data_IF_106548239710
#
_entry.id   IF_106548239710
#
_cell.length_a   1.000
_cell.length_b   1.000
_cell.length_c   1.000
_cell.angle_alpha   90.00
_cell.angle_beta   90.00
_cell.angle_gamma   90.00
#
_symmetry.space_group_name_H-M   'P 1'
#
loop_
_entity.id
_entity.type
_entity.pdbx_description
1 polymer ?
#
# COMPACT_ATOMS: atom_id res chain seq x y z
N UNK A 1 -1.43 9.28 19.39
CA UNK A 1 -1.00 10.21 18.73
C UNK A 1 -1.48 9.85 16.95
N UNK A 2 -1.99 10.70 16.47
CA UNK A 2 -2.38 10.43 14.73
C UNK A 2 -1.11 10.36 14.42
N UNK A 3 -1.04 8.93 13.54
CA UNK A 3 0.88 8.33 12.39
C UNK A 3 1.40 9.19 13.28
N UNK A 4 1.76 8.29 14.92
CA UNK A 4 3.27 8.06 14.94
C UNK A 4 4.32 6.90 14.30
N UNK A 5 5.02 7.54 14.19
CA UNK A 5 6.58 6.71 13.76
C UNK A 5 7.10 6.29 14.40
N UNK A 6 6.65 6.15 15.80
CA UNK A 6 7.57 5.36 16.94
C UNK A 6 7.54 4.12 17.12
N UNK A 7 8.10 3.14 17.96
CA UNK A 7 8.26 2.29 18.00
C UNK A 7 6.89 1.62 18.85
N UNK A 8 6.22 0.55 18.25
CA UNK A 8 5.03 0.69 19.10
C UNK A 8 4.98 -0.20 20.51
N UNK A 9 5.77 0.37 21.27
CA UNK A 9 5.86 0.08 22.71
C UNK A 9 4.36 -0.18 23.38
N UNK A 10 3.20 0.70 23.28
CA UNK A 10 2.10 0.58 24.21
C UNK A 10 1.31 -0.75 23.51
N UNK A 11 1.38 -0.73 22.12
CA UNK A 11 0.45 -1.45 21.20
C UNK A 11 1.21 -2.94 22.01
N UNK A 12 2.43 -3.04 21.82
CA UNK A 12 2.83 -4.35 22.45
C UNK A 12 3.02 -4.45 23.97
N UNK A 13 2.91 -3.72 24.60
CA UNK A 13 2.66 -3.69 26.25
C UNK A 13 1.15 -4.62 26.44
N UNK A 14 0.25 -3.94 25.67
CA UNK A 14 -0.88 -4.19 25.74
C UNK A 14 -1.11 -5.69 25.22
N UNK A 15 -0.67 -5.99 24.20
CA UNK A 15 -0.72 -7.54 24.08
C UNK A 15 -0.06 -8.40 25.05
N UNK A 16 0.82 -8.06 25.43
CA UNK A 16 1.77 -9.20 26.69
C UNK A 16 1.06 -9.06 27.45
N UNK A 17 0.48 -8.12 28.30
CA UNK A 17 -0.29 -7.71 29.27
C UNK A 17 -1.85 -8.54 29.33
N UNK A 18 -2.46 -8.43 28.33
CA UNK A 18 -3.47 -9.41 28.01
C UNK A 18 -3.49 -10.50 27.65
N UNK A 19 -2.14 -11.13 27.18
CA UNK A 19 -1.93 -12.65 27.47
C UNK A 19 -1.31 -13.23 28.60
N UNK A 20 -0.99 -12.39 29.48
CA UNK A 20 -0.32 -12.78 30.59
C UNK A 20 0.89 -12.90 30.57
N UNK A 21 1.35 -12.64 29.79
CA UNK A 21 3.07 -13.43 29.59
C UNK A 21 4.23 -12.01 28.95
N UNK A 22 5.14 -11.84 28.92
CA UNK A 22 6.18 -11.55 29.01
C UNK A 22 6.99 -11.61 27.36
N UNK A 23 8.14 -10.61 27.23
CA UNK A 23 8.69 -10.75 25.93
C UNK A 23 9.40 -11.99 26.19
N UNK A 24 9.90 -12.70 27.36
CA UNK A 24 10.76 -13.72 27.35
C UNK A 24 9.78 -15.05 26.90
N UNK A 25 9.31 -14.96 26.90
CA UNK A 25 8.00 -16.19 26.66
C UNK A 25 7.88 -16.20 25.18
N UNK A 26 8.01 -15.27 24.70
CA UNK A 26 7.35 -15.28 23.13
C UNK A 26 8.77 -16.42 22.40
N UNK A 27 7.94 -17.36 21.54
CA UNK A 27 8.22 -18.36 20.64
C UNK A 27 9.35 -17.35 19.37
N UNK A 28 8.38 -16.45 18.61
CA UNK A 28 8.86 -15.83 17.65
C UNK A 28 8.60 -14.06 18.34
N UNK A 29 9.36 -13.28 17.20
CA UNK A 29 9.21 -12.06 16.63
C UNK A 29 9.12 -11.78 15.69
N UNK A 30 7.98 -11.11 14.73
CA UNK A 30 7.91 -10.56 13.39
C UNK A 30 7.99 -9.14 13.66
N UNK A 31 8.94 -8.88 12.32
CA UNK A 31 8.64 -7.36 11.46
C UNK A 31 8.30 -7.58 10.24
N UNK A 32 7.42 -6.83 10.02
CA UNK A 32 6.45 -6.80 8.51
C UNK A 32 7.27 -6.55 6.91
N UNK A 33 8.76 -5.79 7.14
CA UNK A 33 9.45 -4.87 6.52
C UNK A 33 10.81 -5.74 6.52
N UNK A 34 11.52 -6.29 5.53
CA UNK A 34 12.87 -6.19 5.14
C UNK A 34 13.98 -4.90 5.04
N UNK A 35 14.42 -4.59 6.10
CA UNK A 35 14.91 -3.19 6.27
C UNK A 35 16.11 -3.20 5.20
N UNK A 36 16.91 -3.98 5.18
CA UNK A 36 18.15 -4.00 3.96
C UNK A 36 17.10 -4.28 2.70
N UNK A 37 16.03 -4.89 2.20
CA UNK A 37 16.10 -4.20 0.33
C UNK A 37 14.89 -3.10 0.83
N UNK A 38 13.99 -2.90 1.91
CA UNK A 38 13.86 -1.35 1.96
C UNK A 38 14.94 -0.56 1.58
N UNK A 39 15.88 -0.70 1.87
CA UNK A 39 16.85 0.77 2.34
C UNK A 39 17.65 0.42 0.40
N UNK A 40 17.64 -0.57 0.16
CA UNK A 40 18.18 -0.59 -1.16
C UNK A 40 17.67 -0.19 -2.54
N UNK A 41 16.24 -0.41 -1.70
CA UNK A 41 15.20 0.57 -3.13
C UNK A 41 15.48 1.58 -3.19
N UNK A 42 15.07 2.73 -1.83
CA UNK A 42 15.37 4.22 -2.16
C UNK A 42 16.95 4.44 -2.73
N UNK A 43 17.98 3.71 -2.27
CA UNK A 43 19.38 3.71 -2.74
C UNK A 43 19.34 3.64 -4.33
N UNK A 44 18.89 2.50 -4.94
CA UNK A 44 18.49 2.56 -6.49
C UNK A 44 17.90 3.68 -7.13
N UNK A 45 16.52 3.94 -5.87
CA UNK A 45 15.43 5.10 -6.56
C UNK A 45 16.12 6.59 -6.59
N UNK A 46 17.00 6.69 -5.59
CA UNK A 46 17.72 7.94 -5.91
C UNK A 46 18.93 8.30 -6.99
N UNK A 47 19.64 6.79 -7.13
CA UNK A 47 20.54 7.09 -8.08
C UNK A 47 19.74 7.09 -9.53
N UNK A 48 18.42 6.58 -10.10
CA UNK A 48 17.70 6.19 -11.03
C UNK A 48 17.15 7.15 -11.18
N UNK A 49 17.20 8.75 -10.51
CA UNK A 49 16.54 9.82 -10.57
C UNK A 49 17.28 11.04 -10.71
N UNK A 50 19.17 10.48 -10.48
CA UNK A 50 20.23 11.70 -10.81
C UNK A 50 19.69 12.81 -11.21
N UNK A 51 20.07 13.70 -11.15
CA UNK A 51 20.95 14.37 -9.65
C UNK A 51 20.06 15.20 -8.78
N UNK A 52 18.93 14.80 -9.13
CA UNK A 52 17.49 15.44 -8.10
C UNK A 52 17.61 14.38 -6.97
N UNK A 53 17.81 12.84 -7.35
CA UNK A 53 17.48 11.97 -6.31
C UNK A 53 19.09 12.32 -5.16
N UNK A 54 19.95 12.43 -5.90
CA UNK A 54 21.39 12.34 -4.89
C UNK A 54 21.02 13.66 -3.91
N UNK A 55 20.59 14.69 -3.94
CA UNK A 55 20.24 15.66 -2.78
C UNK A 55 19.61 15.19 -1.54
N UNK A 56 18.50 14.45 -2.16
CA UNK A 56 17.42 13.97 -1.63
C UNK A 56 17.98 12.77 -0.62
N UNK A 57 18.82 11.69 -1.35
CA UNK A 57 19.72 10.82 -0.94
C UNK A 57 20.26 11.54 0.62
N UNK A 58 21.45 12.35 -0.18
CA UNK A 58 22.22 13.13 1.21
C UNK A 58 21.37 13.24 2.62
N UNK A 59 20.11 13.97 2.09
CA UNK A 59 19.57 14.29 3.41
C UNK A 59 18.56 12.90 4.10
N UNK A 60 18.43 12.15 3.35
CA UNK A 60 17.48 10.65 4.25
C UNK A 60 18.42 9.84 4.79
N UNK A 61 19.75 9.83 4.37
CA UNK A 61 20.66 8.59 4.61
C UNK A 61 21.48 8.56 6.02
N UNK A 62 21.05 9.79 6.82
CA UNK A 62 21.66 9.45 8.02
C UNK A 62 20.50 9.17 9.16
N UNK A 63 18.94 9.28 8.69
CA UNK A 63 17.66 8.68 9.71
C UNK A 63 17.88 7.40 9.21
N UNK A 64 18.27 6.84 8.25
CA UNK A 64 18.26 5.12 8.14
C UNK A 64 19.17 4.80 8.57
N UNK A 65 20.22 5.11 8.27
CA UNK A 65 21.69 4.29 8.67
C UNK A 65 21.09 4.53 10.86
N UNK A 66 20.87 5.59 11.21
CA UNK A 66 21.03 5.41 12.87
C UNK A 66 20.13 5.01 13.33
N UNK A 67 18.62 4.66 12.47
CA UNK A 67 17.54 4.25 13.63
C UNK A 67 16.81 2.92 12.47
N UNK A 68 16.94 2.60 11.19
CA UNK A 68 15.83 1.31 10.62
C UNK A 68 16.53 0.49 10.20
N UNK A 69 17.86 0.80 9.98
CA UNK A 69 18.57 -0.66 10.55
C UNK A 69 19.19 -1.33 11.70
N UNK A 70 18.83 -0.53 12.32
CA UNK A 70 18.96 -1.09 13.82
C UNK A 70 17.88 -1.58 14.57
N UNK A 71 16.92 -1.92 13.90
CA UNK A 71 15.30 -2.25 13.99
C UNK A 71 15.48 -3.59 15.13
N UNK A 72 16.44 -4.85 14.34
CA UNK A 72 16.39 -6.02 14.82
C UNK A 72 17.01 -5.55 16.82
N UNK A 73 17.95 -4.63 16.55
CA UNK A 73 18.69 -4.68 18.09
C UNK A 73 17.52 -3.64 19.31
N UNK A 74 16.69 -2.86 18.79
CA UNK A 74 15.58 -1.86 18.69
C UNK A 74 14.37 -2.91 19.46
N UNK A 75 14.20 -3.87 19.19
CA UNK A 75 13.02 -5.10 19.28
C UNK A 75 13.85 -5.65 20.21
N UNK A 76 14.83 -6.52 20.21
CA UNK A 76 15.07 -7.05 21.01
C UNK A 76 15.44 -6.17 22.73
N UNK A 77 15.81 -4.92 22.46
CA UNK A 77 16.07 -4.17 23.75
C UNK A 77 15.03 -3.96 24.45
N UNK A 78 13.86 -3.38 23.25
CA UNK A 78 12.54 -3.23 23.74
C UNK A 78 11.53 -4.67 23.94
N UNK A 79 11.97 -5.31 23.64
CA UNK A 79 10.86 -6.71 24.29
C UNK A 79 11.71 -7.65 25.29
N UNK A 80 13.37 -7.40 25.55
CA UNK A 80 14.21 -8.19 26.44
C UNK A 80 14.30 -9.44 25.87
N UNK A 81 14.39 -9.67 24.50
CA UNK A 81 13.80 -10.68 23.33
C UNK A 81 15.44 -11.22 23.00
N UNK A 82 15.67 -12.47 23.03
CA UNK A 82 16.27 -13.41 22.49
C UNK A 82 16.50 -14.12 21.41
N UNK A 83 15.23 -14.82 21.30
CA UNK A 83 15.01 -15.48 20.12
C UNK A 83 14.93 -14.90 18.70
N UNK A 84 14.02 -15.70 18.21
CA UNK A 84 14.33 -15.67 16.77
C UNK A 84 13.42 -14.35 15.98
N UNK A 85 13.95 -13.22 15.36
CA UNK A 85 13.55 -12.46 14.61
C UNK A 85 13.08 -13.14 13.63
N UNK A 86 11.93 -12.97 12.76
CA UNK A 86 11.68 -12.74 11.69
C UNK A 86 11.27 -11.78 11.17
N UNK A 87 11.50 -11.99 9.39
CA UNK A 87 11.42 -10.79 8.74
C UNK A 87 10.40 -11.31 7.26
N UNK A 88 8.80 -10.94 7.19
CA UNK A 88 8.29 -11.63 6.14
C UNK A 88 8.30 -10.50 5.34
N UNK A 89 7.93 -10.34 3.97
CA UNK A 89 8.52 -9.31 3.04
C UNK A 89 6.79 -8.76 3.33
N UNK A 90 6.74 -7.19 3.02
CA UNK A 90 5.78 -6.73 2.77
C UNK A 90 4.12 -6.79 2.60
N UNK A 91 4.26 -7.31 1.33
CA UNK A 91 2.98 -7.67 0.80
C UNK A 91 2.66 -8.98 1.08
N UNK A 92 4.06 -9.71 1.82
CA UNK A 92 3.17 -11.53 1.79
C UNK A 92 2.63 -10.93 3.38
N UNK A 93 3.36 -10.09 4.24
CA UNK A 93 2.50 -9.57 5.68
C UNK A 93 0.46 -9.27 5.14
N UNK A 94 1.20 -8.31 4.15
CA UNK A 94 -0.13 -7.99 3.51
C UNK A 94 -1.08 -8.85 3.31
N UNK A 95 -0.71 -10.47 2.74
CA UNK A 95 -1.24 -11.48 1.73
C UNK A 95 -1.71 -12.37 3.16
N UNK A 96 -0.76 -12.43 4.00
CA UNK A 96 -1.21 -13.26 5.32
C UNK A 96 -2.38 -12.60 6.24
N UNK A 97 -2.09 -11.45 6.31
CA UNK A 97 -3.80 -10.79 7.00
C UNK A 97 -4.74 -10.82 6.67
N UNK A 98 -4.97 -10.91 5.20
CA UNK A 98 -6.41 -11.16 4.67
C UNK A 98 -7.03 -12.77 4.49
N UNK A 99 -5.75 -13.82 4.04
CA UNK A 99 -5.86 -14.90 3.58
C UNK A 99 -6.20 -15.89 5.04
N UNK A 100 -5.35 -15.24 5.68
CA UNK A 100 -5.49 -16.44 7.50
C UNK A 100 -6.61 -16.33 7.92
N UNK A 101 -7.09 -14.93 8.14
CA UNK A 101 -8.37 -14.80 9.14
C UNK A 101 -9.68 -14.99 8.34
N UNK A 102 -9.71 -15.11 7.03
CA UNK A 102 -10.42 -14.97 6.01
C UNK A 102 -11.41 -16.90 6.42
N UNK A 103 -13.07 -16.65 6.30
CA UNK A 103 -13.48 -18.13 6.60
C UNK A 103 -13.03 -19.12 5.05
N UNK A 104 -12.13 -18.79 4.46
CA UNK A 104 -11.95 -19.85 3.17
C UNK A 104 -10.83 -20.69 3.12
N UNK A 105 -11.19 -21.72 3.20
CA UNK A 105 -9.75 -22.78 3.15
C UNK A 105 -9.25 -22.61 1.67
N UNK A 106 -9.14 -22.13 0.42
CA UNK A 106 -8.50 -21.45 -0.61
C UNK A 106 -9.28 -20.59 -1.03
N UNK A 107 -8.23 -19.49 -1.30
CA UNK A 107 -8.47 -17.70 -2.07
C UNK A 107 -7.83 -17.36 -2.98
N UNK A 108 -7.98 -16.72 -3.68
CA UNK A 108 -7.06 -16.12 -4.40
C UNK A 108 -6.81 -14.72 -3.54
N UNK A 109 -5.47 -14.08 -3.14
CA UNK A 109 -5.77 -12.95 -2.68
C UNK A 109 -5.00 -11.72 -3.74
N UNK A 110 -5.31 -10.22 -3.67
CA UNK A 110 -4.41 -9.25 -4.13
C UNK A 110 -4.36 -8.43 -2.92
N UNK A 111 -3.13 -8.02 -2.77
CA UNK A 111 -2.46 -6.89 -2.39
C UNK A 111 -2.52 -5.66 -3.23
N UNK A 112 -2.75 -4.37 -2.29
CA UNK A 112 -2.26 -3.19 -3.18
C UNK A 112 -2.13 -1.92 -2.48
N UNK A 113 -1.16 -1.72 -2.61
CA UNK A 113 -0.74 -0.61 -1.37
C UNK A 113 0.25 0.96 -2.03
N UNK A 114 0.74 1.60 -1.46
CA UNK A 114 1.66 2.59 -1.88
C UNK A 114 2.82 1.94 -2.12
N UNK A 115 3.75 1.61 -1.31
CA UNK A 115 5.00 0.75 -1.29
C UNK A 115 5.33 -0.15 -0.46
N UNK A 116 6.11 -0.95 -0.67
CA UNK A 116 6.45 -2.88 0.14
C UNK A 116 8.07 -1.93 0.21
N UNK A 117 8.66 -2.86 0.17
CA UNK A 117 10.44 -3.05 -0.35
C UNK A 117 10.22 -2.76 -1.83
N UNK A 118 9.33 -3.57 -2.47
CA UNK A 118 9.78 -3.10 -4.06
C UNK A 118 7.97 -2.85 -5.04
N UNK A 119 7.36 -4.06 -4.30
CA UNK A 119 5.78 -4.42 -4.47
C UNK A 119 5.14 -3.42 -4.18
N UNK A 120 4.48 -3.06 -4.85
CA UNK A 120 3.00 -1.53 -5.13
C UNK A 120 1.63 -2.64 -4.85
N UNK A 121 1.83 -3.58 -5.62
CA UNK A 121 0.83 -4.25 -5.87
C UNK A 121 1.05 -5.97 -6.06
N UNK A 122 0.68 -6.91 -5.32
CA UNK A 122 0.72 -8.12 -5.79
C UNK A 122 -0.17 -9.32 -5.68
N UNK A 123 -0.35 -10.38 -6.42
CA UNK A 123 -1.05 -11.26 -6.44
C UNK A 123 -0.58 -12.91 -6.50
N UNK A 124 -1.82 -13.87 -5.63
CA UNK A 124 -1.28 -14.70 -5.19
C UNK A 124 -2.40 -15.85 -4.88
N UNK A 125 -1.96 -17.17 -4.10
CA UNK A 125 -2.84 -18.20 -3.58
C UNK A 125 -2.92 -18.49 -2.24
N UNK A 126 -4.23 -18.67 -1.44
CA UNK A 126 -3.81 -18.70 -0.18
C UNK A 126 -4.38 -20.27 -0.38
N UNK A 127 -3.64 -21.88 0.29
CA UNK A 127 -4.17 -22.79 0.35
C UNK A 127 -3.71 -23.17 1.85
N UNK A 128 -4.78 -24.01 2.81
CA UNK A 128 -4.69 -24.05 4.07
C UNK A 128 -3.97 -22.99 4.93
N UNK A 129 -2.92 -23.32 5.21
CA UNK A 129 -1.48 -23.04 5.90
C UNK A 129 -0.79 -22.04 5.13
N UNK A 130 -0.81 -22.75 4.05
CA UNK A 130 0.25 -22.05 3.08
C UNK A 130 -0.18 -20.29 2.14
N UNK A 131 0.40 -19.61 2.12
CA UNK A 131 0.31 -18.51 1.06
C UNK A 131 1.53 -18.60 -0.30
N UNK A 132 0.84 -18.37 -1.29
CA UNK A 132 2.32 -18.55 -2.98
C UNK A 132 1.74 -17.18 -3.33
N UNK A 133 3.07 -15.98 -3.58
CA UNK A 133 2.88 -15.27 -4.47
C UNK A 133 3.62 -15.66 -5.85
N UNK A 134 2.42 -15.05 -6.84
CA UNK A 134 2.80 -15.50 -8.22
C UNK A 134 3.40 -14.19 -9.01
N UNK A 135 2.47 -13.24 -8.47
CA UNK A 135 3.41 -11.85 -9.38
C UNK A 135 3.38 -10.85 -8.87
N UNK A 136 4.24 -9.52 -9.20
CA UNK A 136 3.78 -8.14 -8.40
C UNK A 136 4.27 -6.83 -9.42
N UNK A 137 3.75 -6.00 -8.79
CA UNK A 137 3.62 -4.71 -9.82
C UNK A 137 4.77 -3.77 -8.79
N UNK A 138 5.98 -3.90 -9.75
CA UNK A 138 7.30 -3.01 -8.74
C UNK A 138 7.06 -1.42 -8.52
N UNK A 139 7.65 -0.52 -7.51
CA UNK A 139 8.15 0.70 -7.60
C UNK A 139 8.81 1.44 -8.89
N UNK A 140 8.46 1.88 -9.27
CA UNK A 140 7.90 3.44 -9.07
C UNK A 140 6.26 3.11 -8.91
N UNK A 141 5.64 2.25 -9.82
CA UNK A 141 4.40 2.20 -10.83
C UNK A 141 3.22 1.60 -9.65
N UNK A 142 2.61 2.66 -8.98
CA UNK A 142 1.83 1.85 -7.93
C UNK A 142 0.02 3.09 -7.98
N UNK A 143 -0.63 2.19 -7.41
CA UNK A 143 -2.21 2.54 -7.64
C UNK A 143 -2.50 2.84 -6.68
N UNK A 144 -2.43 3.22 -5.74
CA UNK A 144 -2.03 3.57 -4.09
C UNK A 144 -1.24 5.20 -4.44
N UNK A 145 -0.11 5.27 -5.09
CA UNK A 145 0.50 6.42 -5.31
C UNK A 145 -0.41 7.27 -6.02
N UNK A 146 -0.50 6.87 -7.74
CA UNK A 146 -1.83 7.48 -8.18
C UNK A 146 -2.48 8.54 -7.66
N UNK A 147 -3.26 7.48 -6.44
CA UNK A 147 -4.88 8.35 -5.61
C UNK A 147 -4.13 8.91 -4.83
N UNK A 148 -2.97 9.06 -4.34
CA UNK A 148 -2.34 9.98 -2.95
C UNK A 148 -1.73 10.89 -3.68
N UNK A 149 -1.61 11.08 -4.97
CA UNK A 149 -0.60 12.35 -6.22
C UNK A 149 -1.82 13.21 -6.53
N UNK A 150 -3.56 12.49 -6.28
CA UNK A 150 -3.96 13.31 -6.29
C UNK A 150 -4.81 14.07 -4.99
N UNK A 151 -4.79 12.77 -3.77
CA UNK A 151 -4.87 13.61 -2.87
C UNK A 151 -4.46 14.79 -2.28
N UNK A 152 -2.44 14.88 -2.71
CA UNK A 152 -2.34 16.01 -2.62
C UNK A 152 -2.66 16.98 -3.42
N UNK A 153 -2.73 16.60 -4.94
CA UNK A 153 -3.09 17.83 -5.76
C UNK A 153 -4.31 18.49 -5.44
N UNK A 154 -5.34 17.83 -4.62
CA UNK A 154 -6.55 18.32 -4.35
C UNK A 154 -6.43 19.16 -3.29
N UNK A 155 -5.14 19.31 -2.44
CA UNK A 155 -4.88 19.78 -1.38
C UNK A 155 -5.58 18.98 0.03
N UNK A 156 -5.32 17.73 -0.14
CA UNK A 156 -5.36 16.91 1.10
C UNK A 156 -4.33 16.80 1.19
N UNK A 157 -4.09 16.03 2.71
CA UNK A 157 -2.63 15.42 3.69
C UNK A 157 -2.87 13.73 3.06
N UNK A 158 -1.91 13.44 2.17
CA UNK A 158 -1.34 12.29 2.41
C UNK A 158 -1.48 11.01 2.83
N UNK A 159 -1.34 9.76 2.82
CA UNK A 159 -1.35 8.83 4.07
C UNK A 159 -2.49 9.30 5.17
N UNK A 160 -3.37 10.10 4.81
CA UNK A 160 -4.75 10.11 5.83
C UNK A 160 -5.80 10.96 5.21
N UNK A 161 -5.63 11.09 3.99
CA UNK A 161 -6.96 12.18 3.16
C UNK A 161 -7.13 11.53 2.34
N UNK A 162 -6.74 10.21 1.66
CA UNK A 162 -7.48 9.40 0.44
C UNK A 162 -9.05 9.36 1.31
N UNK A 163 -9.08 8.89 1.81
CA UNK A 163 -10.83 8.65 2.38
C UNK A 163 -11.47 10.30 2.12
N UNK A 164 -10.81 11.07 2.13
CA UNK A 164 -11.56 12.31 1.65
C UNK A 164 -11.73 12.79 -0.18
N UNK A 165 -10.97 11.87 -0.29
CA UNK A 165 -10.96 12.17 -1.91
C UNK A 165 -11.92 11.27 -2.35
N UNK A 166 -11.91 9.86 -1.78
CA UNK A 166 -13.34 8.64 -2.25
C UNK A 166 -14.42 9.60 -1.44
N UNK A 167 -14.36 9.86 -0.39
CA UNK A 167 -16.21 10.61 -0.19
C UNK A 167 -16.17 12.34 -1.12
N UNK A 168 -15.89 12.84 -1.65
CA UNK A 168 -15.53 13.96 -2.66
C UNK A 168 -15.76 13.39 -3.60
N UNK A 169 -15.82 12.15 -4.19
CA UNK A 169 -15.80 11.39 -6.06
C UNK A 169 -17.52 11.67 -6.58
N UNK A 170 -18.32 11.35 -5.09
CA UNK A 170 -19.83 11.50 -5.55
C UNK A 170 -19.99 12.72 -5.89
N UNK A 171 -19.34 13.79 -5.88
CA UNK A 171 -19.97 15.19 -5.87
C UNK A 171 -19.55 15.70 -6.89
N UNK A 172 -18.94 14.72 -8.16
CA UNK A 172 -17.92 15.01 -9.52
C UNK A 172 -18.46 14.49 -10.59
N UNK A 173 -18.16 14.74 -11.63
CA UNK A 173 -18.15 14.81 -12.53
C UNK A 173 -17.24 13.56 -13.25
N UNK A 174 -16.59 12.61 -13.72
CA UNK A 174 -15.54 11.98 -14.54
C UNK A 174 -14.78 12.37 -15.72
N UNK A 175 -14.85 13.73 -15.68
CA UNK A 175 -14.27 14.45 -16.95
C UNK A 175 -12.98 14.63 -17.30
N UNK A 176 -11.68 14.46 -16.31
CA UNK A 176 -10.61 13.65 -16.40
C UNK A 176 -9.84 12.41 -16.53
N UNK A 177 -10.85 11.51 -16.50
CA UNK A 177 -10.72 9.80 -16.85
C UNK A 177 -9.53 9.69 -17.66
N UNK A 178 -10.15 10.40 -19.23
CA UNK A 178 -9.08 10.24 -20.38
C UNK A 178 -8.37 11.17 -20.58
N UNK A 179 -7.86 11.66 -19.99
CA UNK A 179 -6.74 12.46 -19.56
C UNK A 179 -5.97 11.61 -18.56
N UNK A 180 -6.32 10.97 -17.69
CA UNK A 180 -5.05 10.34 -16.85
C UNK A 180 -4.85 9.12 -17.38
N UNK A 181 -5.98 7.79 -18.23
CA UNK A 181 -5.45 7.11 -19.24
C UNK A 181 -4.01 7.31 -20.36
N UNK A 182 -4.50 8.48 -20.89
CA UNK A 182 -3.88 9.02 -21.95
C UNK A 182 -2.31 9.62 -21.59
N UNK A 183 -2.46 10.20 -20.34
CA UNK A 183 -1.30 10.52 -20.02
C UNK A 183 -0.08 10.11 -18.46
N UNK A 184 -1.25 9.46 -17.57
CA UNK A 184 -0.75 9.03 -16.53
C UNK A 184 -0.35 7.98 -16.05
N UNK A 185 -1.35 6.90 -16.60
CA UNK A 185 -1.40 5.44 -16.49
C UNK A 185 -1.64 4.53 -17.49
N UNK A 186 -0.55 3.48 -18.03
CA UNK A 186 -0.98 2.86 -19.17
C UNK A 186 -1.47 1.44 -18.42
N UNK A 187 -2.59 1.08 -18.39
CA UNK A 187 -3.07 0.02 -17.55
C UNK A 187 -3.09 -1.16 -19.20
N UNK A 188 -3.26 -2.39 -18.88
CA UNK A 188 -3.27 -3.57 -19.97
C UNK A 188 -4.87 -4.22 -19.35
N UNK A 189 -4.52 -5.23 -20.70
CA UNK A 189 -5.88 -6.07 -19.99
C UNK A 189 -5.95 -6.79 -19.10
N UNK A 190 -4.83 -7.06 -18.62
CA UNK A 190 -4.81 -8.31 -17.64
C UNK A 190 -4.64 -7.11 -15.95
N UNK A 191 -4.88 -5.93 -16.35
CA UNK A 191 -4.30 -5.14 -15.22
C UNK A 191 -3.05 -4.57 -14.51
N UNK A 192 -2.33 -5.49 -14.99
CA UNK A 192 -0.89 -4.55 -15.34
C UNK A 192 -0.63 -3.39 -15.62
N UNK A 193 -0.05 -2.39 -14.86
CA UNK A 193 0.25 -0.69 -15.26
C UNK A 193 1.49 -0.68 -15.45
N UNK A 194 1.81 0.43 -16.22
CA UNK A 194 2.81 1.52 -15.86
C UNK A 194 2.61 2.95 -15.59
N UNK A 195 3.25 3.52 -14.77
CA UNK A 195 3.39 5.20 -14.84
C UNK A 195 3.84 5.81 -15.45
N UNK A 196 3.42 7.02 -16.00
CA UNK A 196 4.23 8.01 -16.81
C UNK A 196 4.79 8.91 -15.31
N UNK A 197 6.14 8.47 -15.12
CA UNK A 197 6.84 9.08 -14.39
C UNK A 197 7.23 11.09 -14.55
N UNK A 198 7.19 11.11 -15.71
CA UNK A 198 7.23 12.92 -16.16
C UNK A 198 6.44 13.49 -14.91
N UNK A 199 5.09 13.00 -15.05
CA UNK A 199 3.89 13.52 -14.02
C UNK A 199 4.21 14.40 -12.65
N UNK A 200 5.08 12.91 -12.04
CA UNK A 200 5.36 12.76 -10.20
C UNK A 200 6.81 12.61 -10.23
N UNK A 201 6.52 13.26 -8.79
CA UNK A 201 7.90 13.49 -8.02
C UNK A 201 8.49 12.82 -7.32
N UNK A 202 7.26 12.08 -6.74
CA UNK A 202 7.32 11.37 -5.73
C UNK A 202 8.64 10.08 -5.32
N UNK A 203 9.50 10.09 -6.19
CA UNK A 203 10.24 9.12 -6.47
C UNK A 203 11.78 9.61 -5.98
N UNK A 204 11.95 11.25 -6.83
CA UNK A 204 13.06 12.24 -5.54
C UNK A 204 12.48 13.50 -5.09
N UNK A 205 11.40 13.54 -5.38
CA UNK A 205 11.31 15.04 -4.74
C UNK A 205 10.28 15.25 -3.26
N UNK A 206 10.02 16.36 -2.92
CA UNK A 206 9.14 16.34 -1.95
C UNK A 206 7.93 16.75 -1.60
N UNK A 207 7.26 16.38 -3.23
CA UNK A 207 5.91 16.63 -3.74
C UNK A 207 5.46 15.35 -4.57
N UNK A 208 4.41 15.12 -4.40
CA UNK A 208 3.87 13.91 -5.26
C UNK A 208 4.09 14.33 -6.72
N UNK A 209 3.61 15.59 -7.06
CA UNK A 209 3.16 15.77 -8.82
C UNK A 209 4.31 17.03 -9.73
N UNK A 210 3.85 16.77 -10.57
CA UNK A 210 5.59 17.55 -11.33
C UNK A 210 4.61 19.16 -11.73
N UNK A 211 5.29 19.40 -12.13
CA UNK A 211 5.04 20.51 -12.91
C UNK A 211 3.98 20.52 -14.72
N UNK A 212 4.36 19.18 -14.60
CA UNK A 212 3.77 18.43 -16.09
C UNK A 212 2.45 18.28 -15.71
N UNK A 213 2.31 17.23 -14.28
CA UNK A 213 0.80 17.26 -13.52
C UNK A 213 -0.16 18.56 -13.76
N UNK A 214 1.01 19.69 -13.40
CA UNK A 214 0.13 20.79 -13.01
C UNK A 214 -0.61 21.54 -14.09
N UNK A 215 0.17 21.51 -15.38
CA UNK A 215 -0.33 22.12 -16.66
C UNK A 215 -1.24 21.11 -17.33
N UNK A 216 -1.30 19.76 -17.12
CA UNK A 216 -2.12 18.90 -17.39
C UNK A 216 -3.60 18.98 -16.82
N UNK A 217 -3.85 19.73 -15.12
CA UNK A 217 -4.99 19.81 -14.91
C UNK A 217 -5.17 20.80 -15.00
N UNK A 218 -4.37 22.13 -15.15
CA UNK A 218 -4.61 23.69 -15.34
C UNK A 218 -4.46 23.93 -14.11
N UNK A 219 -3.12 23.82 -13.17
CA UNK A 219 -2.97 24.93 -12.17
C UNK A 219 -1.94 24.13 -11.52
N UNK A 220 -1.27 25.01 -10.44
CA UNK A 220 -0.93 24.26 -9.08
C UNK A 220 -1.57 23.33 -8.21
N UNK A 221 -1.12 22.11 -7.28
CA UNK A 221 -2.06 22.37 -5.83
C UNK A 221 -2.97 22.92 -5.81
N UNK A 222 -4.35 22.66 -4.99
CA UNK A 222 -5.14 23.36 -4.38
C UNK A 222 -4.50 23.61 -2.84
N UNK A 223 -4.59 24.48 -2.34
CA UNK A 223 -3.57 25.30 -0.87
C UNK A 223 -4.80 24.38 -0.20
N UNK A 224 -4.19 23.75 1.24
CA UNK A 224 -4.95 22.75 2.09
C UNK A 224 -6.10 24.13 2.54
N UNK A 225 -7.07 23.73 3.10
CA UNK A 225 -8.39 24.51 3.80
C UNK A 225 -8.78 25.46 3.09
N UNK A 226 -8.47 25.29 1.80
CA UNK A 226 -9.22 26.62 0.92
C UNK A 226 -10.15 25.83 0.56
N UNK A 227 -11.27 26.74 0.21
CA UNK A 227 -12.50 26.22 -0.60
C UNK A 227 -12.50 25.31 -1.95
N UNK A 228 -12.94 24.13 -1.44
CA UNK A 228 -13.51 23.32 -2.48
C UNK A 228 -13.55 23.47 -3.63
N UNK A 229 -13.52 23.58 -5.12
CA UNK A 229 -14.45 23.64 -6.36
C UNK A 229 -14.67 22.59 -7.24
N UNK A 230 -15.83 22.49 -8.10
CA UNK A 230 -16.30 21.25 -8.98
C UNK A 230 -14.43 20.71 -9.65
N UNK A 231 -13.88 21.53 -10.12
CA UNK A 231 -12.63 20.84 -10.22
C UNK A 231 -12.36 19.63 -9.31
N UNK A 232 -11.76 20.27 -8.03
CA UNK A 232 -11.14 19.10 -7.24
C UNK A 232 -11.92 17.76 -7.23
N UNK A 233 -13.72 18.18 -6.85
CA UNK A 233 -14.47 16.77 -7.44
C UNK A 233 -14.93 16.15 -8.46
N UNK A 234 -14.48 16.97 -9.75
CA UNK A 234 -14.48 16.38 -10.85
C UNK A 234 -12.68 15.18 -10.94
N UNK A 235 -12.05 16.15 -10.60
CA UNK A 235 -10.54 15.20 -10.35
C UNK A 235 -10.45 14.06 -9.46
N UNK A 236 -11.34 14.20 -8.20
CA UNK A 236 -11.80 13.06 -7.45
C UNK A 236 -12.33 11.94 -8.15
N UNK A 237 -13.26 12.38 -8.94
CA UNK A 237 -14.53 11.53 -9.74
C UNK A 237 -13.44 10.75 -10.43
N UNK A 238 -12.59 11.42 -11.14
CA UNK A 238 -11.70 10.55 -11.95
C UNK A 238 -11.15 9.60 -12.07
N UNK A 239 -10.60 9.82 -10.94
CA UNK A 239 -9.22 9.09 -10.42
C UNK A 239 -10.26 7.62 -9.70
N UNK A 240 -11.20 8.32 -8.83
CA UNK A 240 -11.64 6.99 -7.99
C UNK A 240 -12.67 6.36 -9.34
N UNK A 241 -12.90 6.59 -10.53
CA UNK A 241 -13.43 5.72 -12.03
C UNK A 241 -12.42 4.86 -12.10
N UNK A 242 -10.85 5.27 -12.45
CA UNK A 242 -9.79 4.79 -13.03
C UNK A 242 -9.30 3.85 -11.43
N UNK A 243 -9.41 4.04 -10.65
CA UNK A 243 -8.58 3.04 -9.70
C UNK A 243 -9.68 1.76 -9.65
N UNK A 244 -11.35 2.43 -9.77
CA UNK A 244 -12.14 1.04 -10.09
C UNK A 244 -11.81 -0.06 -10.82
N UNK A 245 -11.50 0.82 -12.43
CA UNK A 245 -11.68 0.00 -13.26
C UNK A 245 -10.00 -1.14 -13.46
N UNK A 246 -9.11 -0.11 -13.15
CA UNK A 246 -8.08 -1.25 -12.88
C UNK A 246 -7.97 -2.20 -11.82
N UNK A 247 -8.56 -2.06 -10.53
CA UNK A 247 -8.94 -3.38 -9.84
C UNK A 247 -9.75 -4.22 -10.07
N UNK A 248 -10.86 -3.85 -11.04
CA UNK A 248 -11.70 -5.05 -11.35
C UNK A 248 -10.85 -5.42 -12.78
N UNK A 249 -9.92 -5.14 -13.63
CA UNK A 249 -9.12 -5.66 -14.59
C UNK A 249 -8.50 -6.00 -13.81
N UNK A 250 -7.59 -6.38 -12.41
CA UNK A 250 -6.56 -7.05 -11.75
C UNK A 250 -7.28 -8.24 -11.37
N UNK A 251 -8.51 -8.26 -10.67
CA UNK A 251 -9.16 -9.03 -10.07
C UNK A 251 -9.78 -10.13 -10.91
N UNK A 252 -9.92 -9.36 -12.67
CA UNK A 252 -10.33 -10.70 -13.50
C UNK A 252 -9.70 -11.36 -13.63
N UNK A 253 -8.28 -10.80 -13.88
CA UNK A 253 -6.77 -11.65 -14.40
C UNK A 253 -6.37 -12.54 -13.32
N UNK A 254 -6.81 -12.23 -12.32
CA UNK A 254 -6.40 -13.55 -11.09
C UNK A 254 -7.18 -14.31 -11.01
N UNK A 255 -8.88 -13.77 -11.37
CA UNK A 255 -9.53 -15.04 -11.26
C UNK A 255 -9.31 -15.88 -12.36
N UNK A 256 -9.01 -15.54 -13.40
CA UNK A 256 -8.63 -16.17 -14.75
C UNK A 256 -7.44 -17.48 -14.48
N UNK A 257 -6.39 -16.49 -13.95
CA UNK A 257 -4.93 -17.41 -13.35
C UNK A 257 -5.26 -18.28 -12.70
N UNK A 258 -5.27 -17.92 -11.49
CA UNK A 258 -6.05 -18.99 -10.12
C UNK A 258 -6.46 -19.59 -10.25
N UNK A 259 -8.03 -19.86 -11.07
CA UNK A 259 -9.07 -20.48 -10.60
C UNK A 259 -10.02 -20.16 -9.12
N UNK A 260 -9.43 -19.61 -8.45
CA UNK A 260 -9.67 -19.37 -7.12
C UNK A 260 -11.25 -18.73 -7.09
N UNK A 261 -12.28 -19.44 -6.60
CA UNK A 261 -13.49 -19.01 -6.45
C UNK A 261 -13.67 -17.70 -5.12
N UNK A 262 -12.97 -16.89 -4.40
CA UNK A 262 -12.78 -16.25 -3.51
C UNK A 262 -11.71 -15.36 -3.52
N UNK A 263 -11.82 -13.92 -3.11
CA UNK A 263 -10.52 -13.29 -2.98
C UNK A 263 -10.58 -12.49 -1.43
N UNK A 264 -9.38 -12.45 -1.45
CA UNK A 264 -8.83 -11.92 -0.10
C UNK A 264 -8.32 -10.87 -0.63
N UNK A 265 -8.82 -9.05 0.32
CA UNK A 265 -7.87 -8.02 -0.03
C UNK A 265 -7.13 -7.52 0.99
N UNK A 266 -6.21 -6.81 0.70
CA UNK A 266 -5.36 -6.01 1.90
C UNK A 266 -4.33 -4.89 1.23
N UNK A 267 -3.09 -4.20 1.65
CA UNK A 267 -3.13 -2.92 1.08
C UNK A 267 -3.84 -1.75 1.23
N UNK A 268 -2.66 -0.93 1.62
CA UNK A 268 -3.92 0.79 1.89
C UNK A 268 -4.71 1.03 0.29
N UNK A 269 -4.98 0.28 -0.49
CA UNK A 269 -5.85 0.78 -1.31
C UNK A 269 -7.24 -0.23 -1.24
N UNK A 270 -7.11 -1.24 -0.88
CA UNK A 270 -8.14 -2.26 -0.21
C UNK A 270 -8.86 -1.38 0.46
N UNK A 271 -8.51 -0.12 1.20
CA UNK A 271 -9.96 0.10 2.17
C UNK A 271 -10.38 1.43 1.40
N UNK A 272 -10.16 1.09 0.06
CA UNK A 272 -11.40 2.13 -1.05
C UNK A 272 -12.98 0.81 -1.30
N UNK A 273 -13.71 1.53 -0.31
CA UNK A 273 -14.67 0.41 -0.01
C UNK A 273 -15.44 0.81 -1.57
N UNK A 274 -15.71 2.12 -2.11
CA UNK A 274 -16.51 1.89 -3.69
C UNK A 274 -15.97 1.05 -3.89
N UNK A 275 -14.26 0.77 -4.67
CA UNK A 275 -13.67 0.20 -5.37
C UNK A 275 -14.22 -1.19 -4.83
N UNK A 276 -14.18 -1.84 -3.63
CA UNK A 276 -14.77 -3.13 -3.18
C UNK A 276 -15.98 -3.61 -3.45
N UNK A 277 -16.94 -2.52 -3.32
CA UNK A 277 -18.33 -2.68 -3.52
C UNK A 277 -18.73 -2.72 -5.04
N UNK A 278 -17.66 -2.55 -6.11
CA UNK A 278 -17.89 -2.67 -7.27
C UNK A 278 -17.73 -4.24 -7.95
N UNK A 279 -16.37 -4.60 -7.21
CA UNK A 279 -15.63 -5.55 -7.43
C UNK A 279 -17.08 -7.33 -6.70
N UNK A 280 -17.34 -6.66 -5.80
CA UNK A 280 -18.40 -7.78 -4.91
C UNK A 280 -19.23 -7.77 -6.12
N UNK A 281 -20.00 -6.78 -6.36
CA UNK A 281 -20.90 -6.48 -7.37
C UNK A 281 -20.99 -7.42 -8.54
N UNK A 282 -19.87 -7.54 -8.79
CA UNK A 282 -19.27 -7.94 -10.53
C UNK A 282 -19.62 -9.45 -10.59
N UNK A 283 -19.71 -10.12 -9.46
CA UNK A 283 -20.13 -11.50 -9.81
C UNK A 283 -18.52 -12.30 -9.81
N UNK A 284 -17.52 -11.40 -9.65
CA UNK A 284 -16.40 -12.29 -10.60
C UNK A 284 -15.60 -13.04 -9.66
N UNK A 285 -16.13 -13.26 -8.54
CA UNK A 285 -15.61 -14.11 -7.56
C UNK A 285 -17.23 -14.56 -6.45
N UNK A 286 -17.14 -15.36 -6.01
CA UNK A 286 -18.35 -15.90 -5.30
C UNK A 286 -18.92 -15.22 -4.09
N UNK A 287 -17.36 -14.47 -3.20
CA UNK A 287 -17.21 -13.68 -2.44
C UNK A 287 -15.94 -13.01 -2.07
N UNK A 288 -16.14 -12.25 -1.49
CA UNK A 288 -14.35 -11.45 -1.15
C UNK A 288 -14.45 -11.37 0.60
N UNK A 289 -13.07 -11.20 0.84
CA UNK A 289 -12.84 -10.62 2.46
C UNK A 289 -11.70 -9.96 2.40
N UNK A 290 -12.09 -8.77 2.96
CA UNK A 290 -11.49 -7.51 2.99
C UNK A 290 -10.67 -7.46 4.39
N UNK A 291 -9.44 -7.21 4.69
CA UNK A 291 -8.78 -7.23 5.81
C UNK A 291 -9.57 -5.81 6.40
N UNK A 292 -9.57 -5.85 8.03
CA UNK A 292 -10.70 -4.59 8.35
C UNK A 292 -9.57 -3.20 8.58
N UNK A 293 -8.26 -4.04 8.77
CA UNK A 293 -6.98 -2.93 8.99
C UNK A 293 -5.59 -3.51 8.05
N UNK A 294 -6.47 -3.29 6.50
CA UNK A 294 -5.83 -3.58 5.16
C UNK A 294 -4.80 -2.58 5.06
N UNK A 295 -4.41 -1.57 6.12
CA UNK A 295 -2.99 -0.84 5.45
C UNK A 295 -1.56 -1.36 6.48
N UNK A 296 -1.33 -0.55 6.22
CA UNK A 296 -0.23 -0.55 7.67
C UNK A 296 0.23 -1.37 8.73
N UNK A 297 -1.47 -0.94 9.22
CA UNK A 297 -1.34 -1.12 10.63
C UNK A 297 -1.43 -2.86 10.75
N UNK A 298 -2.37 -3.48 9.58
CA UNK A 298 -2.55 -4.64 9.34
C UNK A 298 -1.59 -5.83 9.29
N UNK A 299 -0.14 -4.99 9.09
CA UNK A 299 1.36 -5.43 9.10
C UNK A 299 1.49 -6.38 10.14
N UNK A 300 0.89 -5.63 11.16
CA UNK A 300 1.68 -6.36 12.62
C UNK A 300 1.15 -7.94 12.75
N UNK A 301 -0.30 -7.96 12.21
CA UNK A 301 -1.07 -9.60 12.63
C UNK A 301 -0.47 -10.07 11.35
N UNK A 302 -0.33 -9.51 10.47
CA UNK A 302 0.58 -10.20 9.20
C UNK A 302 1.19 -11.24 9.13
N UNK A 303 2.21 -10.04 9.66
CA UNK A 303 3.79 -10.82 9.74
C UNK A 303 3.44 -11.83 11.14
N UNK A 304 2.75 -12.01 12.34
CA UNK A 304 3.19 -12.94 13.43
C UNK A 304 1.99 -14.20 12.43
N UNK A 305 0.83 -13.86 12.02
CA UNK A 305 -0.25 -15.03 10.87
C UNK A 305 0.95 -16.11 10.24
N UNK A 306 1.92 -14.99 9.44
CA UNK A 306 2.68 -15.65 8.23
C UNK A 306 3.71 -16.57 9.30
N UNK A 307 4.57 -16.16 10.63
CA UNK A 307 5.39 -16.92 11.17
C UNK A 307 4.36 -17.55 11.49
N UNK A 308 3.15 -17.44 12.35
CA UNK A 308 2.68 -19.16 12.71
C UNK A 308 2.49 -20.07 12.16
N UNK A 309 2.50 -19.74 10.67
CA UNK A 309 1.91 -21.18 9.72
C UNK A 309 2.80 -21.52 9.04
N UNK A 310 4.33 -20.49 8.51
CA UNK A 310 5.30 -20.55 7.59
C UNK A 310 6.37 -21.27 8.70
N UNK A 311 6.78 -21.23 9.85
CA UNK A 311 7.96 -21.27 10.77
C UNK A 311 7.10 -22.57 11.72
#
# INVERSE_FOLDING_TARGET
IKHDHAFPSNAIQYCLKESGIDGTELDFVAFYDKPFLKFERILETYLAFAPIGIKSFLKAMPLWIKKKLWIKELIKDKLHYSGKIIFPEHHESHAASAFFPSPFQEAAFITMDGVGEWSTSSFGVGKGNKIELLADIQFPHSLGLLYSAFTYYTGFRVNSGEYKIMGLAPYGEAKYKDLIYKHLIDVKEDGSFKMNMDYFNYCAGLTMTSNKFHKLFGGPPRKPESKLTQKEMDLARSVQSVTEEVVLKMAKHVRKETGMKYLCLAGGVALNCVANGKLLRSGLFDDIWIQPAAGDAGGAVGCALFTWYQY
#
